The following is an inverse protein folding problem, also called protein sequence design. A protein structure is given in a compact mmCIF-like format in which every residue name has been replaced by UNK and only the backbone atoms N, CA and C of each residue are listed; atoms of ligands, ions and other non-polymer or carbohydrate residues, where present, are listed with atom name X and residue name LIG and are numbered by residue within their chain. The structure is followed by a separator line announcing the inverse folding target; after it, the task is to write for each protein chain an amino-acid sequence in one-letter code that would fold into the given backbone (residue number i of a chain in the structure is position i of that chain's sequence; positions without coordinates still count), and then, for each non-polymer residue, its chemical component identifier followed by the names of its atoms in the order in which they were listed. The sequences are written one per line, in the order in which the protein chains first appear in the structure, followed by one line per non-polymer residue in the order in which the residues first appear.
data_IF_325262119557
#
_entry.id   IF_325262119557
#
_cell.length_a   1.000
_cell.length_b   1.000
_cell.length_c   1.000
_cell.angle_alpha   90.00
_cell.angle_beta   90.00
_cell.angle_gamma   90.00
#
_symmetry.space_group_name_H-M   'P 1'
#
loop_
_entity.id
_entity.type
_entity.pdbx_description
1 polymer ?
#
# COMPACT_ATOMS: atom_id res chain seq x y z
N UNK A 1 -25.28 -1.58 -10.23
CA UNK A 1 -23.66 -2.27 -9.54
C UNK A 1 -22.90 -1.86 -10.85
N UNK A 2 -21.90 -1.30 -10.59
CA UNK A 2 -20.70 -0.73 -11.51
C UNK A 2 -19.87 -2.38 -11.10
N UNK A 3 -19.65 -3.45 -11.38
CA UNK A 3 -18.54 -4.46 -11.20
C UNK A 3 -17.52 -3.69 -12.11
N UNK A 4 -16.43 -3.42 -10.59
CA UNK A 4 -15.13 -2.52 -11.39
C UNK A 4 -14.56 -4.12 -11.96
N UNK A 5 -14.69 -4.43 -13.13
CA UNK A 5 -14.64 -5.35 -14.04
C UNK A 5 -12.43 -5.03 -14.51
N UNK A 6 -11.64 -5.90 -13.65
CA UNK A 6 -10.72 -5.91 -13.56
C UNK A 6 -10.60 -6.78 -15.47
N UNK A 7 -9.70 -6.50 -15.96
CA UNK A 7 -9.24 -7.53 -17.15
C UNK A 7 -8.97 -8.73 -17.27
N UNK A 8 -9.86 -9.90 -17.44
CA UNK A 8 -9.55 -11.36 -17.45
C UNK A 8 -7.93 -11.64 -17.42
N UNK A 9 -7.32 -10.83 -18.09
CA UNK A 9 -5.68 -10.98 -18.04
C UNK A 9 -5.12 -11.00 -16.66
N UNK A 10 -5.81 -9.89 -16.13
CA UNK A 10 -5.35 -9.55 -14.43
C UNK A 10 -5.77 -10.68 -13.55
N UNK A 11 -7.09 -10.69 -13.70
CA UNK A 11 -7.42 -12.07 -12.66
C UNK A 11 -7.17 -13.24 -12.99
N UNK A 12 -7.06 -14.00 -14.14
CA UNK A 12 -6.34 -15.39 -14.08
C UNK A 12 -4.62 -15.42 -14.04
N UNK A 13 -4.31 -13.88 -13.94
CA UNK A 13 -2.51 -14.21 -13.57
C UNK A 13 -2.07 -14.69 -11.85
N UNK A 14 -1.09 -15.15 -12.20
CA UNK A 14 -0.52 -16.32 -10.65
C UNK A 14 -0.52 -15.01 -9.80
N UNK A 15 -0.01 -13.98 -10.19
CA UNK A 15 0.34 -13.01 -9.30
C UNK A 15 -0.86 -12.61 -8.45
N UNK A 16 -1.90 -12.43 -9.44
CA UNK A 16 -3.26 -11.73 -8.79
C UNK A 16 -3.24 -12.75 -7.84
N UNK A 17 -3.61 -14.58 -8.04
CA UNK A 17 -3.84 -15.39 -7.04
C UNK A 17 -3.40 -15.64 -5.89
N UNK A 18 -1.95 -15.10 -6.04
CA UNK A 18 -1.36 -15.31 -4.95
C UNK A 18 -1.38 -14.22 -3.92
N UNK A 19 -0.99 -12.94 -4.18
CA UNK A 19 -1.25 -11.84 -3.58
C UNK A 19 -2.90 -11.65 -3.03
N UNK A 20 -3.70 -12.23 -3.65
CA UNK A 20 -5.11 -12.27 -2.62
C UNK A 20 -5.37 -13.14 -2.28
N UNK A 21 -5.01 -14.50 -2.49
CA UNK A 21 -4.80 -15.49 -1.42
C UNK A 21 -4.46 -14.25 0.11
N UNK A 22 -2.91 -13.98 -0.23
CA UNK A 22 -2.23 -13.60 0.94
C UNK A 22 -3.03 -12.92 1.51
N UNK A 23 -3.66 -11.63 1.01
CA UNK A 23 -4.49 -10.67 1.57
C UNK A 23 -5.62 -11.29 1.78
N UNK A 24 -7.12 -12.55 1.69
CA UNK A 24 -7.91 -13.11 2.25
C UNK A 24 -7.68 -13.80 3.49
N UNK A 25 -6.52 -14.23 3.23
CA UNK A 25 -5.54 -15.03 5.12
C UNK A 25 -5.86 -14.01 6.71
N UNK A 26 -5.89 -12.88 5.88
CA UNK A 26 -6.55 -11.77 7.47
C UNK A 26 -7.84 -12.08 7.33
N UNK A 27 -8.49 -12.64 9.00
CA UNK A 27 -9.82 -12.82 8.84
C UNK A 27 -10.46 -10.94 8.50
N UNK A 28 -9.61 -10.32 8.86
CA UNK A 28 -10.11 -8.62 9.06
C UNK A 28 -10.34 -8.52 7.68
N UNK A 29 -9.71 -9.08 6.54
CA UNK A 29 -9.42 -8.92 5.31
C UNK A 29 -10.18 -9.82 4.05
N UNK A 30 -11.14 -10.52 4.64
CA UNK A 30 -11.83 -11.57 4.14
C UNK A 30 -13.32 -11.07 3.90
N UNK A 31 -13.59 -9.89 4.32
CA UNK A 31 -15.11 -9.58 4.17
C UNK A 31 -14.45 -8.41 3.10
N UNK A 32 -13.69 -8.02 2.66
CA UNK A 32 -13.50 -6.57 2.06
C UNK A 32 -12.67 -7.30 0.66
N UNK A 33 -13.25 -8.49 0.08
CA UNK A 33 -12.45 -9.14 -1.57
C UNK A 33 -12.56 -7.80 -2.29
N UNK A 34 -13.97 -7.28 -2.91
CA UNK A 34 -14.24 -6.22 -3.66
C UNK A 34 -13.26 -4.88 -3.19
N UNK A 35 -13.21 -5.05 -2.40
CA UNK A 35 -11.69 -3.70 -2.02
C UNK A 35 -10.57 -3.90 -2.13
N UNK A 36 -9.98 -5.33 -2.59
CA UNK A 36 -8.99 -5.56 -3.16
C UNK A 36 -8.96 -4.93 -4.53
N UNK A 37 -10.03 -5.96 -5.75
CA UNK A 37 -9.56 -5.11 -6.74
C UNK A 37 -10.02 -4.26 -7.30
N UNK A 38 -10.44 -3.06 -6.12
CA UNK A 38 -10.53 -1.70 -6.56
C UNK A 38 -9.19 -1.21 -6.27
N UNK A 39 -8.57 -1.27 -5.13
CA UNK A 39 -7.20 -1.12 -5.22
C UNK A 39 -6.57 -1.10 -6.62
N UNK A 40 -6.40 -2.37 -6.88
CA UNK A 40 -5.91 -2.87 -8.33
C UNK A 40 -6.05 -1.73 -9.62
N UNK A 41 -7.82 -1.40 -9.52
CA UNK A 41 -8.44 -0.64 -10.42
C UNK A 41 -7.89 0.58 -10.42
N UNK A 42 -7.64 0.90 -9.14
CA UNK A 42 -7.82 2.92 -9.07
C UNK A 42 -5.96 2.80 -9.29
N UNK A 43 -5.15 1.58 -9.63
CA UNK A 43 -3.81 1.77 -9.37
C UNK A 43 -3.20 2.19 -8.18
N UNK A 44 -4.11 2.15 -7.06
CA UNK A 44 -2.56 1.95 -5.75
C UNK A 44 -2.55 0.85 -5.39
N UNK A 45 -2.80 -0.32 -5.71
CA UNK A 45 -1.98 -1.81 -5.87
C UNK A 45 -1.50 -2.37 -6.49
N UNK A 46 -0.27 -2.09 -6.90
CA UNK A 46 0.61 -2.71 -7.84
C UNK A 46 1.22 -4.42 -7.74
N UNK A 47 0.51 -5.10 -8.62
CA UNK A 47 1.40 -6.68 -8.57
C UNK A 47 2.54 -7.07 -8.83
N UNK A 48 2.12 -6.91 -10.87
CA UNK A 48 3.42 -6.93 -11.44
C UNK A 48 4.43 -5.45 -12.07
N UNK A 49 5.60 -5.34 -10.62
CA UNK A 49 6.32 -4.51 -11.10
C UNK A 49 7.70 -4.61 -11.78
N UNK A 50 7.62 -4.03 -13.19
CA UNK A 50 8.77 -4.52 -14.24
C UNK A 50 9.96 -3.98 -12.92
N UNK A 51 11.12 -4.40 -13.04
CA UNK A 51 12.42 -3.86 -12.97
C UNK A 51 12.55 -2.89 -13.06
N UNK A 52 13.32 -2.41 -14.12
CA UNK A 52 13.71 -1.45 -14.03
C UNK A 52 12.24 0.23 -13.99
N UNK A 53 10.93 0.08 -13.44
CA UNK A 53 9.99 0.61 -13.01
C UNK A 53 10.35 0.91 -11.62
N UNK A 54 10.57 -0.55 -10.81
CA UNK A 54 10.49 -1.03 -9.37
C UNK A 54 11.93 -0.01 -9.41
N UNK A 55 12.94 0.07 -9.75
CA UNK A 55 14.05 0.40 -9.67
C UNK A 55 14.10 2.02 -9.72
N UNK A 56 13.65 2.54 -10.46
CA UNK A 56 12.46 4.15 -10.42
C UNK A 56 11.84 4.45 -9.46
N UNK A 57 11.35 4.09 -9.06
CA UNK A 57 10.27 4.27 -7.78
C UNK A 57 10.78 4.14 -6.57
N UNK A 58 11.63 3.17 -6.26
CA UNK A 58 12.40 3.06 -5.48
C UNK A 58 13.34 3.47 -4.84
N UNK A 59 13.93 3.86 -5.69
CA UNK A 59 15.86 4.83 -5.51
C UNK A 59 15.66 6.13 -5.97
N UNK A 60 15.00 6.59 -5.87
CA UNK A 60 14.61 8.35 -6.42
C UNK A 60 15.95 9.10 -5.73
N UNK A 61 16.49 8.60 -5.15
CA UNK A 61 17.82 9.50 -4.58
C UNK A 61 19.14 9.10 -5.56
N UNK A 62 19.10 9.78 -6.42
CA UNK A 62 19.99 10.46 -7.43
C UNK A 62 21.18 9.89 -7.12
N UNK A 63 21.98 9.92 -5.99
CA UNK A 63 23.05 9.08 -4.75
C UNK A 63 23.00 7.90 -4.64
N UNK A 64 21.73 7.41 -4.79
CA UNK A 64 21.61 5.74 -5.11
C UNK A 64 21.23 5.02 -6.06
N UNK A 65 21.23 5.68 -7.56
CA UNK A 65 20.54 5.16 -8.34
C UNK A 65 21.93 4.29 -9.49
N UNK A 66 23.52 5.02 -8.46
CA UNK A 66 24.08 3.78 -9.32
C UNK A 66 23.90 2.06 -9.08
N UNK A 67 24.07 1.41 -10.00
CA UNK A 67 23.13 0.00 -10.29
C UNK A 67 21.73 -0.35 -9.33
N UNK A 68 21.04 0.65 -9.71
CA UNK A 68 19.85 0.55 -8.87
C UNK A 68 18.54 -0.49 -9.55
N UNK A 69 18.96 -1.02 -10.54
CA UNK A 69 18.20 -1.98 -12.23
C UNK A 69 18.99 -3.16 -10.55
N UNK A 70 20.22 -3.37 -10.76
CA UNK A 70 20.57 -4.30 -10.20
C UNK A 70 20.11 -4.83 -8.13
N UNK A 71 19.95 -3.77 -7.66
CA UNK A 71 19.09 -3.48 -6.30
C UNK A 71 17.98 -3.62 -6.42
N UNK A 72 17.45 -3.37 -7.48
CA UNK A 72 15.58 -3.68 -7.39
C UNK A 72 15.67 -5.07 -8.32
N UNK A 73 15.96 -5.78 -8.69
CA UNK A 73 16.07 -7.46 -8.82
C UNK A 73 15.56 -8.23 -8.10
N UNK A 74 15.99 -7.47 -6.54
CA UNK A 74 16.13 -9.03 -5.41
C UNK A 74 14.62 -8.69 -4.95
N UNK A 75 13.87 -7.34 -5.70
CA UNK A 75 12.68 -7.16 -5.65
C UNK A 75 11.24 -7.13 -6.16
N UNK A 76 11.70 -7.87 -7.65
CA UNK A 76 11.27 -8.75 -8.43
C UNK A 76 9.53 -9.03 -8.63
N UNK A 77 9.94 -10.33 -7.38
CA UNK A 77 8.63 -10.42 -6.99
C UNK A 77 7.66 -9.74 -5.91
N UNK A 78 7.96 -8.47 -5.55
CA UNK A 78 7.24 -7.71 -4.61
C UNK A 78 5.78 -7.43 -5.29
N UNK A 79 5.02 -6.70 -4.36
CA UNK A 79 3.77 -6.08 -4.46
C UNK A 79 4.22 -4.76 -3.92
N UNK A 80 3.10 -4.42 -4.41
CA UNK A 80 3.79 -2.51 -3.39
C UNK A 80 2.21 -1.60 -3.98
N UNK A 81 2.20 -1.45 -2.24
CA UNK A 81 1.06 0.02 -2.20
C UNK A 81 1.58 1.33 -3.13
N UNK A 82 1.39 2.07 -4.00
CA UNK A 82 1.71 3.26 -4.83
C UNK A 82 0.26 4.58 -3.86
N UNK A 83 1.14 5.64 -3.38
CA UNK A 83 0.62 6.70 -2.94
C UNK A 83 -0.22 7.72 -4.45
N UNK A 84 -0.98 8.36 -3.85
CA UNK A 84 -1.97 8.55 -4.74
C UNK A 84 -2.18 10.54 -4.29
N UNK A 85 -1.38 11.16 -2.82
CA UNK A 85 -1.47 11.97 -2.01
C UNK A 85 -0.58 13.05 -2.61
N UNK A 86 0.60 12.64 -3.19
CA UNK A 86 2.08 13.65 -3.40
C UNK A 86 2.13 12.95 -5.27
N UNK A 87 2.33 14.55 -5.78
CA UNK A 87 2.84 14.13 -7.65
C UNK A 87 3.63 13.83 -7.44
N UNK A 88 4.46 12.72 -6.50
CA UNK A 88 5.59 12.14 -6.75
C UNK A 88 4.93 10.51 -6.80
N UNK A 89 5.47 9.74 -7.80
CA UNK A 89 5.42 7.95 -8.02
C UNK A 89 5.96 7.56 -6.47
N UNK A 90 5.63 7.83 -5.36
CA UNK A 90 6.07 6.83 -4.26
C UNK A 90 5.30 5.57 -4.21
N UNK A 91 6.15 4.41 -3.73
CA UNK A 91 5.47 3.14 -3.37
C UNK A 91 5.90 3.13 -2.22
N UNK A 92 5.12 1.94 -1.86
CA UNK A 92 5.76 0.75 -0.34
C UNK A 92 5.19 -0.49 -0.63
N UNK A 93 6.34 -1.23 -0.94
CA UNK A 93 6.43 -2.70 -1.24
C UNK A 93 6.35 -3.43 -0.06
N UNK A 94 5.85 -4.50 -0.78
CA UNK A 94 5.75 -5.61 0.45
C UNK A 94 7.33 -6.77 0.27
N UNK A 95 7.58 -6.45 0.91
CA UNK A 95 9.21 -7.17 0.89
C UNK A 95 8.96 -8.48 0.70
N UNK A 96 9.59 -9.51 -0.52
CA UNK A 96 9.08 -10.79 -0.61
C UNK A 96 10.02 -11.74 0.26
N UNK A 97 9.43 -12.71 1.18
CA UNK A 97 9.89 -13.97 1.69
C UNK A 97 11.29 -14.34 2.08
N UNK A 98 11.57 -14.94 0.91
CA UNK A 98 13.11 -14.77 0.34
C UNK A 98 14.22 -13.57 0.67
N UNK A 99 13.61 -12.47 0.46
CA UNK A 99 15.16 -11.38 0.72
C UNK A 99 14.53 -11.48 2.32
N UNK A 100 13.33 -11.35 3.06
CA UNK A 100 13.45 -11.14 4.38
C UNK A 100 14.18 -11.85 4.96
N UNK A 101 14.24 -13.69 4.45
CA UNK A 101 15.28 -14.21 5.23
C UNK A 101 16.96 -14.08 4.83
N UNK A 102 17.07 -13.45 3.81
CA UNK A 102 18.18 -13.35 3.40
C UNK A 102 18.85 -12.58 4.54
N UNK A 103 18.26 -11.12 4.49
CA UNK A 103 18.41 -9.76 5.20
C UNK A 103 18.27 -10.07 6.84
N UNK A 104 17.58 -11.42 7.01
CA UNK A 104 17.63 -11.45 8.62
C UNK A 104 19.11 -12.43 8.88
N UNK A 105 19.09 -13.16 8.38
CA UNK A 105 20.46 -13.72 8.11
C UNK A 105 21.94 -13.23 8.13
N UNK A 106 21.83 -12.27 7.61
CA UNK A 106 22.87 -11.33 7.57
C UNK A 106 22.97 -10.33 8.23
N UNK A 107 21.77 -10.32 8.83
CA UNK A 107 21.68 -9.42 10.37
C UNK A 107 22.44 -9.95 11.23
N UNK A 108 22.25 -11.18 11.30
CA UNK A 108 22.66 -12.55 12.92
C UNK A 108 23.96 -12.65 12.42
N UNK A 109 24.57 -12.59 11.16
CA UNK A 109 25.89 -12.83 10.72
C UNK A 109 26.71 -11.79 11.64
N UNK A 110 26.12 -10.36 10.84
CA UNK A 110 26.72 -9.08 11.87
C UNK A 110 26.51 -8.99 13.24
N UNK A 111 25.64 -9.40 13.80
CA UNK A 111 25.12 -9.24 15.18
C UNK A 111 26.45 -9.66 15.76
N UNK A 112 26.65 -11.17 15.05
CA UNK A 112 27.70 -12.37 15.59
C UNK A 112 29.41 -11.71 16.02
N UNK A 113 29.58 -11.20 15.10
CA UNK A 113 30.84 -10.17 14.36
C UNK A 113 31.26 -9.21 15.43
N UNK A 114 30.06 -8.52 15.12
CA UNK A 114 30.21 -6.74 15.65
C UNK A 114 29.47 -6.75 17.25
N UNK A 115 29.04 -7.64 17.62
CA UNK A 115 27.91 -7.31 18.75
C UNK A 115 26.75 -6.58 18.33
N UNK A 116 25.74 -5.80 19.34
CA UNK A 116 24.45 -5.38 19.59
C UNK A 116 23.43 -5.28 19.04
N UNK A 117 22.78 -4.62 18.86
CA UNK A 117 21.24 -5.72 19.06
C UNK A 117 20.71 -5.88 17.60
N UNK A 118 20.20 -7.19 17.55
CA UNK A 118 19.94 -8.04 15.74
C UNK A 118 18.55 -6.69 15.69
N UNK A 119 18.98 -6.14 14.34
CA UNK A 119 18.26 -5.96 13.62
C UNK A 119 17.15 -6.83 13.00
N UNK A 120 15.99 -6.35 12.52
CA UNK A 120 15.21 -7.85 12.42
C UNK A 120 14.85 -7.38 10.92
N UNK A 121 14.72 -7.92 9.75
CA UNK A 121 14.73 -7.55 8.54
C UNK A 121 12.90 -6.86 8.28
N UNK A 122 12.97 -6.05 7.32
CA UNK A 122 11.77 -5.04 7.31
C UNK A 122 10.78 -5.84 6.71
N UNK A 123 9.72 -5.72 6.70
CA UNK A 123 8.13 -6.46 6.02
C UNK A 123 8.06 -5.53 4.51
N UNK A 124 8.13 -4.19 4.80
CA UNK A 124 8.42 -3.38 3.85
C UNK A 124 9.14 -2.40 3.47
N UNK A 125 9.49 -1.82 2.58
CA UNK A 125 9.98 -0.75 2.13
C UNK A 125 9.47 0.29 1.02
N UNK A 126 9.65 1.49 1.27
CA UNK A 126 9.46 2.07 0.87
C UNK A 126 9.77 3.10 -0.32
N UNK A 127 9.74 3.57 -1.47
CA UNK A 127 10.83 5.15 -1.67
C UNK A 127 11.90 5.60 -1.07
N UNK A 128 13.32 5.53 -1.87
CA UNK A 128 14.26 6.00 -0.92
C UNK A 128 14.48 7.41 -1.34
N UNK A 129 15.39 8.62 -0.79
CA UNK A 129 15.56 9.88 -0.88
C UNK A 129 13.82 10.16 -1.67
N UNK A 130 12.82 10.18 -1.01
CA UNK A 130 11.24 11.29 -1.06
C UNK A 130 11.06 11.14 0.23
N UNK A 131 10.05 12.20 0.57
CA UNK A 131 9.39 11.87 1.78
C UNK A 131 8.39 10.69 1.75
N UNK A 132 8.23 10.14 2.97
CA UNK A 132 7.58 8.69 3.51
C UNK A 132 5.99 8.96 2.66
N UNK A 133 5.27 7.72 1.51
CA UNK A 133 4.28 8.46 1.15
C UNK A 133 2.81 8.18 2.11
N UNK A 134 2.20 8.82 1.40
CA UNK A 134 0.50 8.93 2.17
C UNK A 134 -0.38 8.19 1.16
N UNK A 135 -1.22 7.31 2.07
CA UNK A 135 -2.00 6.67 0.78
C UNK A 135 -3.88 7.43 1.56
N UNK A 136 -4.20 7.94 0.47
CA UNK A 136 -5.60 8.34 0.48
C UNK A 136 -6.54 7.57 0.05
N UNK A 137 -7.32 6.61 0.92
CA UNK A 137 -8.14 5.09 0.77
C UNK A 137 -9.02 5.33 -0.24
N UNK A 138 -9.07 5.02 -1.95
CA UNK A 138 -10.02 4.74 -1.54
C UNK A 138 -11.51 4.75 -1.27
N UNK A 139 -12.85 5.68 -1.68
CA UNK A 139 -13.96 5.27 -1.22
C UNK A 139 -15.00 5.36 -2.32
N UNK A 140 -15.91 4.67 -1.94
CA UNK A 140 -17.45 4.77 -2.47
C UNK A 140 -18.15 5.05 -2.03
N UNK A 141 -19.26 6.42 -2.68
CA UNK A 141 -20.26 7.27 -2.15
C UNK A 141 -21.14 6.16 -0.78
N UNK A 142 -21.31 5.12 -1.47
CA UNK A 142 -22.38 4.42 -1.23
C UNK A 142 -21.64 3.64 0.52
N UNK A 143 -20.86 3.40 0.00
CA UNK A 143 -19.91 2.73 1.72
C UNK A 143 -19.99 3.50 2.27
N UNK A 144 -19.25 4.75 2.21
CA UNK A 144 -19.51 6.09 3.47
C UNK A 144 -21.19 6.31 3.96
N UNK A 145 -21.75 6.16 2.60
CA UNK A 145 -23.21 6.54 3.83
C UNK A 145 -23.80 5.35 4.43
N UNK A 146 -23.22 4.04 4.57
CA UNK A 146 -23.21 2.95 5.81
C UNK A 146 -22.35 3.24 6.92
N UNK A 147 -21.64 4.36 7.10
CA UNK A 147 -20.90 4.52 8.17
C UNK A 147 -21.28 5.58 8.88
N UNK A 148 -22.01 7.13 8.12
CA UNK A 148 -22.56 8.22 8.62
C UNK A 148 -23.79 7.97 8.14
N UNK A 149 -24.38 7.31 9.53
CA UNK A 149 -26.11 7.58 9.73
C UNK A 149 -26.25 8.82 10.43
N UNK A 150 -25.50 10.25 10.21
CA UNK A 150 -25.86 11.41 10.18
C UNK A 150 -26.91 11.81 9.37
N UNK A 151 -27.86 12.20 10.28
CA UNK A 151 -28.87 12.91 9.54
C UNK A 151 -28.61 14.00 8.47
N UNK A 152 -27.83 14.68 9.35
CA UNK A 152 -27.21 16.25 9.08
C UNK A 152 -26.19 16.36 7.62
N UNK A 153 -26.01 14.96 7.31
CA UNK A 153 -24.85 14.89 6.52
C UNK A 153 -25.10 14.81 5.13
N UNK A 154 -25.05 15.77 4.51
CA UNK A 154 -26.45 15.91 3.06
C UNK A 154 -25.93 14.69 2.21
N UNK A 155 -27.02 14.42 1.61
CA UNK A 155 -26.83 13.32 0.53
C UNK A 155 -25.88 14.05 -0.56
N UNK A 156 -24.95 15.19 -0.51
CA UNK A 156 -23.97 15.92 -1.28
C UNK A 156 -22.63 15.78 -0.50
N UNK A 157 -22.59 14.84 0.42
CA UNK A 157 -21.23 14.46 0.93
C UNK A 157 -20.67 13.35 0.09
N UNK A 158 -19.65 13.57 -0.20
CA UNK A 158 -17.86 13.22 -0.28
C UNK A 158 -17.91 12.08 -0.79
N UNK A 159 -18.39 11.69 -1.97
CA UNK A 159 -17.99 10.77 -3.30
C UNK A 159 -16.25 10.42 -3.18
N UNK A 160 -16.16 11.31 -3.00
CA UNK A 160 -14.25 12.10 -3.13
C UNK A 160 -13.58 12.85 -1.96
N UNK A 161 -11.76 12.53 -1.74
CA UNK A 161 -11.39 13.22 -1.81
C UNK A 161 -11.12 14.69 -1.22
N UNK A 162 -11.51 15.13 -2.53
CA UNK A 162 -11.67 16.83 -3.01
C UNK A 162 -12.86 16.94 -2.32
N UNK A 163 -13.88 16.98 -1.95
CA UNK A 163 -15.05 16.88 -1.02
C UNK A 163 -14.52 17.22 0.40
N UNK A 164 -13.86 16.31 0.66
CA UNK A 164 -13.53 15.74 2.52
C UNK A 164 -12.34 17.11 2.57
N UNK A 165 -11.82 17.83 1.62
CA UNK A 165 -11.12 19.07 1.92
C UNK A 165 -12.00 20.23 2.06
N UNK A 166 -13.12 20.20 1.93
CA UNK A 166 -14.12 21.67 2.00
C UNK A 166 -15.43 20.90 3.15
N UNK A 167 -15.11 19.68 3.59
CA UNK A 167 -16.32 19.55 4.07
C UNK A 167 -15.52 18.98 5.82
N UNK A 168 -15.53 20.02 6.57
CA UNK A 168 -15.02 19.53 8.15
C UNK A 168 -15.93 18.63 8.99
N UNK A 169 -16.35 18.00 8.42
CA UNK A 169 -17.76 17.50 9.25
C UNK A 169 -17.83 16.22 9.34
N UNK A 170 -16.84 15.67 7.97
CA UNK A 170 -16.73 14.43 7.35
C UNK A 170 -15.31 13.67 8.28
N UNK A 171 -15.41 12.85 9.35
CA UNK A 171 -14.77 12.08 9.92
C UNK A 171 -13.61 11.67 9.48
N UNK A 172 -12.32 11.92 9.39
CA UNK A 172 -11.08 11.58 8.83
C UNK A 172 -10.50 10.70 9.83
N UNK A 173 -9.83 9.55 9.36
CA UNK A 173 -9.06 8.04 10.49
C UNK A 173 -7.68 8.34 9.82
N UNK A 174 -6.92 8.96 10.81
CA UNK A 174 -5.02 8.55 10.44
C UNK A 174 -4.75 7.34 11.13
N UNK A 175 -4.16 6.51 10.34
CA UNK A 175 -3.46 4.98 10.41
C UNK A 175 -2.59 4.46 10.02
N UNK A 176 -1.59 3.78 11.15
CA UNK A 176 -0.84 3.31 10.67
C UNK A 176 -1.00 1.96 9.63
N UNK A 177 -0.43 1.65 8.60
CA UNK A 177 -0.17 0.55 7.97
C UNK A 177 -1.65 0.48 6.64
N UNK A 178 -0.89 -0.12 5.61
CA UNK A 178 -2.37 -0.16 4.10
C UNK A 178 -2.95 -1.33 4.51
N UNK A 179 -2.87 -2.07 4.82
CA UNK A 179 -3.76 -2.94 5.08
C UNK A 179 -5.25 -2.62 5.82
N UNK A 180 -4.77 -2.30 7.14
CA UNK A 180 -5.48 -1.76 8.20
C UNK A 180 -6.72 -1.08 7.61
N UNK A 181 -5.78 0.03 7.04
CA UNK A 181 -6.36 1.06 5.92
C UNK A 181 -7.73 1.19 5.26
N UNK A 182 -7.07 -0.13 4.75
CA UNK A 182 -7.85 -1.16 3.38
C UNK A 182 -8.90 -1.66 4.11
N UNK A 183 -8.71 -1.85 5.66
CA UNK A 183 -10.35 -2.01 6.36
C UNK A 183 -11.18 -1.46 6.25
N UNK A 184 -10.70 -0.44 7.24
CA UNK A 184 -11.53 0.69 7.37
C UNK A 184 -12.09 1.18 6.07
N UNK A 185 -11.43 1.66 5.13
CA UNK A 185 -11.99 2.39 3.81
C UNK A 185 -12.92 1.27 3.08
N UNK A 186 -13.05 -0.18 2.90
CA UNK A 186 -14.13 -1.11 2.69
C UNK A 186 -15.09 -0.88 3.42
N UNK A 187 -15.24 -0.17 4.57
CA UNK A 187 -16.60 -0.25 5.58
C UNK A 187 -17.15 1.30 5.54
N UNK A 188 -16.42 1.74 4.76
CA UNK A 188 -16.88 3.40 4.32
C UNK A 188 -16.15 4.88 5.25
N UNK A 189 -15.12 4.30 5.55
CA UNK A 189 -14.27 5.18 6.58
C UNK A 189 -13.59 6.23 5.18
N UNK A 190 -13.25 7.81 5.74
CA UNK A 190 -12.00 8.47 5.08
C UNK A 190 -10.68 7.96 6.08
N UNK A 191 -10.15 7.34 5.04
CA UNK A 191 -8.99 7.27 5.89
C UNK A 191 -7.34 7.51 5.23
N UNK A 192 -6.38 8.03 5.84
CA UNK A 192 -4.99 8.33 5.87
C UNK A 192 -4.71 7.48 6.14
N UNK A 193 -3.02 7.02 5.31
CA UNK A 193 -2.74 6.16 5.75
C UNK A 193 -1.22 6.32 5.74
N UNK A 194 -0.57 6.16 6.86
CA UNK A 194 1.06 6.46 7.24
C UNK A 194 1.67 4.87 7.17
N UNK A 195 3.21 4.70 6.22
CA UNK A 195 3.51 3.85 5.83
C UNK A 195 3.99 3.21 7.14
N UNK A 196 4.17 4.03 8.35
CA UNK A 196 4.80 3.72 9.53
C UNK A 196 5.60 5.07 10.51
N UNK A 197 5.43 5.42 11.69
CA UNK A 197 6.13 6.15 12.65
C UNK A 197 7.15 6.36 12.50
N UNK A 198 8.11 5.20 12.45
CA UNK A 198 9.60 5.25 12.88
C UNK A 198 10.59 5.38 11.54
N UNK A 199 9.94 5.35 10.06
CA UNK A 199 10.95 5.41 8.78
C UNK A 199 11.34 7.09 8.57
N UNK A 200 12.12 7.77 9.49
CA UNK A 200 12.49 8.50 9.30
C UNK A 200 14.38 8.51 9.28
#
# INVERSE_FOLDING_TARGET
MNSLNLPDSVLQSKKYQEVRAEWLQNEKLSSCEDYFDRLIAENQLLLDIPVPLLAKLLFQDPSKQHNAIGRAYKYRDCWAFKANATPLDVIQIKVPKSVQDEIQRSNEDKQRREGGDLKKSPKYLSSQGVPAPIFLMPIEKRDHQNVVNNPNVSELVASTWEQVKHDFSIPIIIIEGAKKGAVLAAHGYFVIVLPGVWQG
#
